data_IF_662359834926
#
_entry.id   IF_662359834926
#
_cell.length_a   1.000
_cell.length_b   1.000
_cell.length_c   1.000
_cell.angle_alpha   90.00
_cell.angle_beta   90.00
_cell.angle_gamma   90.00
#
_symmetry.space_group_name_H-M   'P 1'
#
loop_
_entity.id
_entity.type
_entity.pdbx_description
1 polymer ?
#
# COMPACT_ATOMS: atom_id res chain seq x y z
N UNK A 1 -14.76 -0.72 -10.96
CA UNK A 1 -13.46 -1.05 -10.05
C UNK A 1 -13.67 -1.42 -9.08
N UNK A 2 -12.72 -2.39 -8.48
CA UNK A 2 -12.94 -2.49 -6.71
C UNK A 2 -12.60 -1.41 -5.92
N UNK A 3 -12.76 -0.88 -4.61
CA UNK A 3 -12.45 0.42 -4.01
C UNK A 3 -11.03 0.00 -3.44
N UNK A 4 -9.96 0.61 -3.66
CA UNK A 4 -8.63 0.45 -3.43
C UNK A 4 -8.58 0.78 -1.72
N UNK A 5 -8.20 0.34 -0.89
CA UNK A 5 -7.73 0.83 0.20
C UNK A 5 -5.87 0.78 0.84
N UNK A 6 -5.59 1.72 0.61
CA UNK A 6 -4.11 1.85 1.16
C UNK A 6 -3.21 2.32 2.44
N UNK A 7 -2.69 1.44 2.74
CA UNK A 7 -1.95 1.67 4.18
C UNK A 7 -0.87 2.41 3.97
N UNK A 8 0.08 3.15 5.09
CA UNK A 8 1.37 3.84 4.88
C UNK A 8 2.10 3.31 4.17
N UNK A 9 2.61 2.29 4.26
CA UNK A 9 3.99 1.74 3.90
C UNK A 9 3.97 1.97 2.28
N UNK A 10 2.91 1.52 1.46
CA UNK A 10 3.06 1.37 0.11
C UNK A 10 2.88 2.74 -0.49
N UNK A 11 2.22 3.85 0.33
CA UNK A 11 2.42 5.02 -0.12
C UNK A 11 3.73 5.75 0.34
N UNK A 12 4.26 5.40 1.32
CA UNK A 12 5.64 6.20 1.37
C UNK A 12 6.66 5.63 0.57
N UNK A 13 6.99 4.07 -0.12
CA UNK A 13 7.30 3.30 -0.96
C UNK A 13 7.53 3.99 -2.11
N UNK A 14 6.37 4.37 -2.80
CA UNK A 14 5.93 4.77 -3.89
C UNK A 14 6.14 6.34 -4.14
N UNK A 15 5.53 6.74 -3.41
CA UNK A 15 5.83 8.49 -3.19
C UNK A 15 7.75 8.50 -3.24
N UNK A 16 8.54 8.03 -2.82
CA UNK A 16 9.87 8.37 -2.42
C UNK A 16 10.84 7.24 -3.35
N UNK A 17 9.45 6.54 -4.68
CA UNK A 17 10.29 6.33 -5.36
C UNK A 17 9.77 7.15 -6.52
N UNK A 18 8.76 8.05 -6.90
CA UNK A 18 8.40 8.66 -7.54
C UNK A 18 7.70 8.06 -8.48
N UNK A 19 6.50 6.81 -7.74
CA UNK A 19 5.59 6.60 -8.76
C UNK A 19 4.29 6.07 -7.55
N UNK A 20 3.67 7.51 -7.12
CA UNK A 20 2.47 7.14 -6.33
C UNK A 20 1.58 7.85 -7.19
N UNK A 21 1.68 8.29 -8.34
CA UNK A 21 0.60 8.42 -9.38
C UNK A 21 0.31 7.14 -10.06
N UNK A 22 1.03 5.76 -9.79
CA UNK A 22 0.56 4.49 -10.52
C UNK A 22 -0.34 4.06 -9.88
N UNK A 23 -0.84 4.27 -8.02
CA UNK A 23 -2.43 4.29 -7.67
C UNK A 23 -3.39 4.73 -8.18
N UNK A 24 -3.32 6.01 -8.49
CA UNK A 24 -4.31 6.57 -9.82
C UNK A 24 -4.76 6.10 -11.08
N UNK A 25 -3.31 5.66 -11.57
CA UNK A 25 -3.40 5.54 -13.50
C UNK A 25 -3.74 3.81 -13.22
N UNK A 26 -3.84 2.93 -12.01
CA UNK A 26 -4.38 1.25 -11.94
C UNK A 26 -5.47 1.37 -11.64
N UNK A 27 -6.39 2.51 -10.72
CA UNK A 27 -7.02 2.59 -9.80
C UNK A 27 -8.45 3.78 -9.61
N UNK A 28 -7.76 4.72 -10.01
CA UNK A 28 -8.50 5.76 -10.18
C UNK A 28 -8.70 6.42 -8.64
N UNK A 29 -9.97 6.00 -7.77
CA UNK A 29 -9.59 6.91 -6.93
C UNK A 29 -9.27 6.01 -5.57
N UNK A 30 -8.59 6.43 -4.66
CA UNK A 30 -7.68 5.29 -3.95
C UNK A 30 -8.46 6.20 -2.03
N UNK A 31 -8.54 5.20 -1.26
CA UNK A 31 -8.94 5.15 0.11
C UNK A 31 -8.38 5.23 0.90
N UNK A 32 -7.48 6.36 1.47
CA UNK A 32 -6.82 6.22 2.70
C UNK A 32 -7.48 6.09 3.66
N UNK A 33 -6.83 5.35 5.05
CA UNK A 33 -7.65 5.00 6.43
C UNK A 33 -7.14 6.62 7.54
N UNK A 34 -8.37 6.84 8.02
CA UNK A 34 -7.90 8.12 9.02
C UNK A 34 -6.68 8.33 9.15
N UNK A 35 -6.22 7.25 10.19
CA UNK A 35 -4.88 6.66 10.87
C UNK A 35 -3.79 7.12 9.91
N UNK A 36 -3.77 6.53 8.74
CA UNK A 36 -2.48 6.24 8.10
C UNK A 36 -2.55 8.06 7.45
N UNK A 37 -3.53 8.55 7.03
CA UNK A 37 -3.45 9.88 6.69
C UNK A 37 -2.82 10.55 8.02
N UNK A 38 -3.05 10.67 9.25
CA UNK A 38 -2.53 11.18 10.35
C UNK A 38 -1.19 10.92 10.93
N UNK A 39 -0.78 9.53 10.55
CA UNK A 39 0.40 9.08 10.45
C UNK A 39 1.15 9.68 9.52
N UNK A 40 0.93 9.85 8.19
CA UNK A 40 2.05 10.50 6.86
C UNK A 40 1.53 11.90 7.62
N UNK A 41 1.01 12.82 7.68
CA UNK A 41 1.29 14.07 8.32
C UNK A 41 2.09 14.09 9.24
N UNK A 42 2.14 13.04 10.34
CA UNK A 42 2.73 13.57 11.61
C UNK A 42 4.71 13.11 10.79
N UNK A 43 4.85 12.49 9.85
CA UNK A 43 5.73 12.21 9.47
C UNK A 43 6.50 13.04 8.56
N UNK A 44 5.47 13.69 7.99
CA UNK A 44 5.64 14.68 7.01
C UNK A 44 5.88 16.24 8.21
N UNK A 45 5.80 16.37 9.10
CA UNK A 45 6.16 17.20 9.78
C UNK A 45 7.46 17.20 10.77
N UNK A 46 7.83 15.89 10.20
CA UNK A 46 8.95 15.57 11.29
C UNK A 46 10.21 15.47 10.14
N UNK A 47 9.99 15.82 9.31
CA UNK A 47 10.82 16.12 8.02
C UNK A 47 11.03 14.74 7.48
N UNK A 48 10.19 14.08 7.19
CA UNK A 48 10.27 12.70 6.37
C UNK A 48 9.58 13.34 5.05
N UNK A 49 10.10 12.32 3.89
CA UNK A 49 10.01 12.43 2.62
C UNK A 49 8.62 12.03 2.52
N UNK A 50 7.55 12.64 2.76
CA UNK A 50 6.59 11.92 2.54
C UNK A 50 5.29 12.90 1.67
N UNK A 51 4.47 12.35 1.03
CA UNK A 51 2.99 13.08 0.58
C UNK A 51 2.03 14.09 1.30
N UNK A 52 2.06 15.27 1.00
CA UNK A 52 1.08 15.53 1.74
C UNK A 52 -0.63 15.03 1.15
N UNK A 53 -0.90 14.20 1.66
CA UNK A 53 -2.09 13.36 1.72
C UNK A 53 -3.31 14.21 0.96
N UNK A 54 -3.77 15.57 2.28
CA UNK A 54 -4.47 15.78 2.06
C UNK A 54 -4.93 16.67 0.99
N UNK A 55 -3.66 17.34 0.38
CA UNK A 55 -3.81 17.74 -1.30
C UNK A 55 -3.86 16.90 -2.47
N UNK A 56 -4.14 15.61 -2.16
CA UNK A 56 -4.26 14.62 -3.01
C UNK A 56 -5.67 14.60 -3.87
N UNK A 57 -6.05 14.87 -4.69
CA UNK A 57 -7.24 15.20 -5.32
C UNK A 57 -8.31 13.07 -5.52
N UNK A 58 -7.12 12.46 -6.27
CA UNK A 58 -7.69 11.50 -6.41
C UNK A 58 -7.58 10.84 -5.01
N UNK A 59 -7.42 11.11 -3.48
CA UNK A 59 -7.02 10.24 -2.50
C UNK A 59 -8.53 10.52 -1.48
N UNK A 60 -9.23 9.99 -1.08
CA UNK A 60 -10.64 9.97 0.20
C UNK A 60 -9.77 9.46 1.18
N UNK A 61 -10.09 10.18 1.95
CA UNK A 61 -9.49 10.05 3.70
C UNK A 61 -10.87 9.17 3.79
N UNK A 62 -11.12 8.23 4.76
CA UNK A 62 -12.33 7.45 5.38
C UNK A 62 -12.06 7.00 6.46
N UNK A 63 -12.58 7.14 7.83
CA UNK A 63 -12.52 7.01 8.92
C UNK A 63 -13.54 5.47 9.42
N UNK A 64 -12.97 4.11 9.62
CA UNK A 64 -13.84 2.84 9.62
C UNK A 64 -14.83 3.48 10.89
N UNK A 65 -15.82 2.88 10.74
CA UNK A 65 -17.12 2.94 11.22
C UNK A 65 -17.40 2.08 12.45
N UNK A 66 -16.64 0.33 12.13
CA UNK A 66 -16.80 -0.20 13.54
C UNK A 66 -15.67 -0.72 13.60
N UNK A 67 -15.32 -0.25 14.52
CA UNK A 67 -14.00 -0.61 15.34
C UNK A 67 -13.90 -1.86 15.96
N UNK A 68 -14.86 -2.95 15.90
CA UNK A 68 -15.63 -4.24 16.38
C UNK A 68 -14.29 -5.44 15.76
N UNK A 69 -13.13 -5.18 15.13
CA UNK A 69 -12.02 -6.04 14.64
C UNK A 69 -10.78 -5.42 15.21
N UNK A 70 -10.67 -4.12 15.92
CA UNK A 70 -9.61 -3.79 16.70
C UNK A 70 -9.31 -4.46 18.35
N UNK A 71 -9.92 -5.14 18.82
CA UNK A 71 -9.78 -5.67 19.95
C UNK A 71 -9.02 -7.08 19.41
N UNK A 72 -8.79 -7.64 18.71
CA UNK A 72 -8.47 -9.32 17.99
C UNK A 72 -6.80 -8.80 17.69
N UNK A 73 -6.39 -7.88 17.41
CA UNK A 73 -5.29 -7.78 16.55
C UNK A 73 -4.36 -6.56 17.12
N UNK A 74 -4.30 -6.89 18.70
CA UNK A 74 -3.38 -5.83 19.02
C UNK A 74 -2.05 -5.40 18.96
N UNK A 75 -1.17 -6.77 17.97
CA UNK A 75 0.22 -6.77 17.37
C UNK A 75 0.05 -5.32 16.04
N UNK A 76 -1.14 -5.23 15.50
CA UNK A 76 -0.57 -4.38 14.31
C UNK A 76 -1.20 -2.98 15.24
N UNK A 77 -0.33 -2.23 14.10
CA UNK A 77 -0.42 -0.73 14.16
C UNK A 77 -2.09 -0.30 14.07
N UNK A 78 -1.69 1.35 14.24
CA UNK A 78 -3.63 1.65 14.09
C UNK A 78 -3.97 1.93 12.53
N UNK A 79 -2.93 2.38 11.67
CA UNK A 79 -2.91 2.69 10.14
C UNK A 79 -3.65 0.80 9.33
N UNK A 80 -3.08 -0.09 9.81
CA UNK A 80 -3.03 -1.57 9.36
C UNK A 80 -4.61 -1.90 10.30
N UNK A 81 -4.76 -1.49 11.22
CA UNK A 81 -6.12 -2.12 12.16
C UNK A 81 -7.28 -1.28 11.21
N UNK A 82 -6.99 -0.27 11.18
CA UNK A 82 -8.25 0.48 10.25
C UNK A 82 -8.39 0.10 8.51
N UNK A 83 -7.19 -0.42 8.01
CA UNK A 83 -7.54 -0.76 6.65
C UNK A 83 -8.29 -1.94 6.67
N UNK A 84 -7.94 -2.77 7.39
CA UNK A 84 -8.41 -3.89 7.43
C UNK A 84 -10.07 -3.63 8.01
N UNK A 85 -10.32 -2.69 8.89
CA UNK A 85 -11.77 -2.89 9.15
C UNK A 85 -12.44 -2.02 8.18
N UNK A 86 -12.11 -1.07 7.33
CA UNK A 86 -12.57 -0.13 6.11
C UNK A 86 -12.87 -1.60 4.80
N UNK A 87 -12.00 -2.53 5.05
CA UNK A 87 -12.17 -4.00 4.05
C UNK A 87 -13.05 -4.54 4.07
N UNK A 88 -13.39 -4.99 5.16
CA UNK A 88 -14.63 -5.35 5.80
C UNK A 88 -15.77 -4.34 5.51
N UNK A 89 -15.99 -3.40 5.91
CA UNK A 89 -17.30 -2.30 5.30
C UNK A 89 -17.40 -2.23 4.52
N UNK A 90 -16.63 -2.27 3.73
CA UNK A 90 -16.38 -1.82 1.85
C UNK A 90 -16.37 -3.22 1.14
N UNK A 91 -17.61 -3.59 0.75
CA UNK A 91 -17.79 -4.60 -0.42
C UNK A 91 -16.88 -4.52 -1.63
N UNK A 92 -15.95 -5.38 -2.40
CA UNK A 92 -15.70 -5.77 -3.36
C UNK A 92 -13.85 -4.57 -3.48
N UNK A 93 -13.81 -4.41 -1.85
CA UNK A 93 -12.26 -3.44 -1.64
C UNK A 93 -11.05 -4.67 -1.83
N UNK A 94 -10.03 -3.78 -2.13
CA UNK A 94 -8.87 -4.45 -2.17
C UNK A 94 -7.76 -3.63 -1.31
N UNK A 95 -7.26 -4.31 -0.70
CA UNK A 95 -6.53 -3.88 0.20
C UNK A 95 -4.68 -3.85 0.14
N UNK A 96 -4.13 -2.64 -0.30
CA UNK A 96 -2.75 -2.74 -0.02
C UNK A 96 -1.77 -2.74 1.01
N UNK A 97 -0.87 -3.68 1.09
CA UNK A 97 -0.01 -4.19 2.79
C UNK A 97 1.20 -4.44 2.03
N UNK A 98 1.79 -3.95 2.50
CA UNK A 98 3.72 -4.92 2.52
C UNK A 98 3.76 -5.58 4.17
N UNK A 99 3.31 -5.89 5.02
CA UNK A 99 3.58 -5.81 6.67
C UNK A 99 2.85 -7.00 6.20
N UNK A 100 4.03 -8.43 6.49
CA UNK A 100 3.92 -9.58 6.60
C UNK A 100 2.72 -10.49 7.65
N UNK A 101 2.46 -9.05 9.40
CA UNK A 101 1.28 -9.68 10.00
C UNK A 101 0.28 -9.36 8.91
N UNK A 102 0.26 -8.06 8.65
CA UNK A 102 -0.97 -7.27 8.48
C UNK A 102 -1.69 -7.98 7.19
N UNK A 103 -1.04 -8.97 6.10
CA UNK A 103 -1.07 -9.87 4.80
C UNK A 103 -2.13 -11.21 5.60
N UNK A 104 -1.40 -11.60 6.87
CA UNK A 104 -2.00 -12.80 7.34
C UNK A 104 -3.28 -12.56 7.91
N UNK A 105 -3.30 -11.36 8.67
CA UNK A 105 -5.10 -11.15 9.05
C UNK A 105 -5.79 -11.23 7.68
N UNK A 106 -5.82 -9.94 6.60
CA UNK A 106 -6.59 -9.71 5.59
C UNK A 106 -7.04 -11.26 4.79
N UNK A 107 -5.94 -12.42 4.81
CA UNK A 107 -6.11 -13.66 4.50
C UNK A 107 -7.28 -13.95 5.69
N UNK A 108 -6.66 -14.24 6.63
CA UNK A 108 -7.69 -14.68 7.86
C UNK A 108 -9.18 -14.19 7.87
N UNK A 109 -9.11 -12.67 6.92
CA UNK A 109 -10.65 -12.01 7.01
C UNK A 109 -11.36 -12.39 5.80
N UNK A 110 -10.45 -13.23 5.01
CA UNK A 110 -11.05 -13.22 3.50
C UNK A 110 -10.98 -11.88 2.60
N UNK A 111 -10.05 -11.06 2.87
CA UNK A 111 -9.68 -9.95 2.63
C UNK A 111 -9.00 -10.54 0.91
N UNK A 112 -9.34 -9.44 -0.14
CA UNK A 112 -8.40 -9.62 -0.96
C UNK A 112 -7.31 -8.16 -1.34
N UNK A 113 -6.08 -8.79 -1.28
CA UNK A 113 -4.99 -7.70 -0.92
C UNK A 113 -3.58 -8.07 -1.50
N UNK A 114 -2.64 -6.74 -1.92
CA UNK A 114 -1.39 -6.90 -2.66
C UNK A 114 -0.24 -6.00 -2.04
N UNK A 115 0.40 -6.14 -2.52
CA UNK A 115 1.60 -5.41 -2.09
C UNK A 115 2.04 -4.31 -2.65
N UNK A 116 3.10 -3.64 -2.40
CA UNK A 116 4.15 -2.79 -3.35
C UNK A 116 4.51 -3.27 -4.67
N UNK A 117 4.98 -4.35 -4.73
CA UNK A 117 5.63 -5.30 -5.40
C UNK A 117 4.78 -5.60 -6.37
N UNK A 118 3.21 -6.30 -5.74
CA UNK A 118 2.88 -6.51 -7.27
C UNK A 118 1.90 -5.00 -7.75
N UNK A 119 1.79 -4.24 -6.88
CA UNK A 119 1.53 -3.12 -7.85
C UNK A 119 2.73 -2.38 -8.89
N UNK A 120 3.87 -2.62 -8.56
CA UNK A 120 4.68 -2.30 -9.70
C UNK A 120 5.10 -3.12 -11.01
N UNK A 121 4.50 -4.79 -10.69
CA UNK A 121 4.47 -6.07 -11.61
C UNK A 121 3.25 -5.23 -12.43
N UNK A 122 1.72 -4.55 -12.17
CA UNK A 122 0.84 -4.64 -12.63
C UNK A 122 0.73 -3.23 -13.39
N UNK A 123 1.59 -2.60 -12.85
CA UNK A 123 2.07 -1.56 -13.67
C UNK A 123 2.54 -1.79 -14.84
N UNK A 124 4.08 -2.07 -14.91
CA UNK A 124 4.25 -2.89 -15.91
C UNK A 124 3.61 -3.72 -16.93
N UNK A 125 3.08 -4.74 -16.64
CA UNK A 125 1.82 -5.00 -17.64
C UNK A 125 0.87 -4.42 -17.67
N UNK A 126 0.64 -3.19 -17.39
CA UNK A 126 -0.23 -2.41 -18.21
C UNK A 126 0.42 -1.19 -18.90
N UNK A 127 2.00 -1.50 -19.35
CA UNK A 127 2.96 -0.15 -19.91
C UNK A 127 2.98 1.00 -18.94
N UNK A 128 2.50 0.77 -17.88
CA UNK A 128 3.38 2.05 -16.78
C UNK A 128 4.39 2.03 -16.64
N UNK A 129 5.41 0.95 -16.42
CA UNK A 129 6.46 0.89 -16.21
C UNK A 129 7.21 0.09 -17.37
N UNK A 130 8.47 0.23 -17.88
CA UNK A 130 9.14 -0.34 -18.57
C UNK A 130 9.96 -1.84 -18.10
N UNK A 131 10.73 -0.70 -16.86
CA UNK A 131 11.48 -1.88 -16.03
C UNK A 131 10.89 -1.43 -14.46
N UNK A 132 10.97 -2.59 -13.70
CA UNK A 132 10.64 -3.00 -12.41
C UNK A 132 12.04 -3.14 -11.46
N UNK A 133 13.30 -3.95 -12.35
CA UNK A 133 14.60 -3.81 -11.44
C UNK A 133 14.94 -2.62 -10.98
N UNK A 134 15.01 -1.49 -11.58
CA UNK A 134 15.62 -0.20 -11.34
C UNK A 134 15.07 0.34 -9.89
N UNK A 135 13.42 -0.17 -10.18
CA UNK A 135 12.60 0.47 -8.68
C UNK A 135 13.00 -0.51 -7.69
N UNK A 136 13.22 -1.26 -7.82
CA UNK A 136 13.44 -2.42 -6.59
C UNK A 136 15.28 -2.00 -6.24
N UNK A 137 15.97 -1.77 -6.84
CA UNK A 137 17.33 -1.30 -6.87
C UNK A 137 17.06 0.11 -5.64
N UNK A 138 15.78 0.80 -6.02
CA UNK A 138 15.70 2.22 -5.31
C UNK A 138 15.07 1.91 -3.96
N UNK A 139 13.77 0.91 -3.85
CA UNK A 139 13.06 0.17 -2.59
C UNK A 139 14.63 0.02 -1.57
N UNK A 140 15.40 -0.94 -2.13
CA UNK A 140 16.90 -1.00 -1.22
C UNK A 140 17.09 0.03 -0.79
N UNK A 141 17.72 1.08 -1.25
CA UNK A 141 18.20 2.23 -0.71
C UNK A 141 17.50 2.79 0.05
N UNK A 142 16.19 2.99 0.32
CA UNK A 142 15.04 3.17 0.62
C UNK A 142 14.68 1.75 2.00
N UNK A 143 15.32 1.40 2.27
CA UNK A 143 15.36 0.22 3.62
C UNK A 143 14.28 -0.52 3.37
N UNK A 144 13.55 -0.74 2.21
CA UNK A 144 11.95 -1.33 1.93
C UNK A 144 12.87 -2.81 2.33
N UNK A 145 11.80 -3.70 3.47
CA UNK A 145 12.41 -5.12 3.28
C UNK A 145 11.81 -6.09 2.39
N UNK A 146 13.03 -6.57 1.56
CA UNK A 146 12.90 -7.21 0.72
C UNK A 146 13.59 -8.65 0.64
N UNK A 147 13.20 -10.14 0.91
CA UNK A 147 14.01 -11.04 0.83
C UNK A 147 14.17 -11.36 -0.55
N UNK A 148 15.76 -12.09 -0.64
CA UNK A 148 16.15 -12.03 -2.51
C UNK A 148 15.43 -12.94 -3.12
N UNK A 149 15.14 -13.92 -2.11
CA UNK A 149 14.31 -15.04 -3.17
C UNK A 149 12.70 -14.25 -3.66
N UNK A 150 12.05 -13.24 -2.95
CA UNK A 150 10.99 -12.22 -3.32
C UNK A 150 11.47 -11.76 -4.45
N UNK A 151 12.17 -11.16 -4.37
CA UNK A 151 13.15 -9.89 -5.41
C UNK A 151 13.63 -10.98 -6.92
N UNK A 152 13.87 -11.96 -6.93
CA UNK A 152 14.15 -12.59 -8.01
C UNK A 152 12.91 -13.30 -8.61
N UNK A 153 12.03 -13.68 -8.06
CA UNK A 153 11.26 -13.89 -7.97
C UNK A 153 10.06 -12.89 -8.65
N UNK A 154 9.95 -11.18 -8.33
CA UNK A 154 9.59 -10.22 -8.75
C UNK A 154 10.56 -9.91 -10.25
N UNK A 155 11.57 -9.92 -10.49
CA UNK A 155 12.05 -9.75 -11.92
C UNK A 155 11.88 -10.66 -12.70
N UNK A 156 11.79 -12.47 -11.94
CA UNK A 156 11.34 -13.04 -13.04
C UNK A 156 9.84 -12.77 -13.78
N UNK A 157 8.88 -12.52 -12.88
CA UNK A 157 7.36 -12.27 -12.97
C UNK A 157 7.72 -10.77 -14.51
N UNK A 158 8.61 -10.56 -14.33
CA UNK A 158 8.86 -8.73 -14.76
C UNK A 158 9.22 -9.32 -16.05
N UNK A 159 9.99 -10.58 -16.34
CA UNK A 159 10.78 -10.53 -17.91
C UNK A 159 11.84 -9.76 -17.60
N UNK A 160 13.01 -10.03 -16.30
CA UNK A 160 13.49 -9.24 -16.08
C UNK A 160 15.30 -9.94 -15.44
N UNK A 161 15.16 -11.09 -15.58
CA UNK A 161 15.86 -12.05 -14.76
C UNK A 161 17.49 -11.84 -15.96
#
# INVERSE_FOLDING_TARGET
MPNIIVNTSPIQYLYQAHLLDLLHNLYGQIIVPESVADELAVGLSLGISLPDIYSISWIEIRSAQSKAILPLVTELGAGEREALALGLEIPESFIILDDGLARRYAQLLKLEYIGTLGILLKAKQKGYLERVKPILERLDTLKFRLALSTRNKILKLAGEE
#
